data_IF_586289637829
#
_entry.id   IF_586289637829
#
_cell.length_a   1.000
_cell.length_b   1.000
_cell.length_c   1.000
_cell.angle_alpha   90.00
_cell.angle_beta   90.00
_cell.angle_gamma   90.00
#
_symmetry.space_group_name_H-M   'P 1'
#
loop_
_entity.id
_entity.type
_entity.pdbx_description
1 polymer ?
#
# COMPACT_ATOMS: atom_id res chain seq x y z
N UNK A 1 -0.71 -18.83 21.01
CA UNK A 1 -0.10 -18.41 20.60
C UNK A 1 0.45 -16.93 20.93
N UNK A 2 1.58 -16.39 20.77
CA UNK A 2 1.71 -14.95 20.98
C UNK A 2 1.46 -13.99 19.64
N UNK A 3 0.96 -12.61 19.77
CA UNK A 3 0.69 -12.24 18.99
C UNK A 3 1.69 -12.22 17.28
N UNK A 4 3.08 -12.22 17.45
CA UNK A 4 3.92 -12.15 16.92
C UNK A 4 3.96 -13.53 16.00
N UNK A 5 3.62 -14.85 16.34
CA UNK A 5 3.21 -16.22 15.76
C UNK A 5 1.71 -15.85 14.92
N UNK A 6 0.73 -14.99 15.37
CA UNK A 6 -0.22 -14.73 14.73
C UNK A 6 -0.45 -13.86 13.84
N UNK A 7 0.78 -12.81 13.61
CA UNK A 7 1.27 -11.98 12.60
C UNK A 7 1.94 -12.49 11.63
N UNK A 8 2.81 -13.42 12.00
CA UNK A 8 3.96 -14.13 11.19
C UNK A 8 3.37 -14.99 10.06
N UNK A 9 1.68 -15.63 10.62
CA UNK A 9 1.25 -16.59 10.11
C UNK A 9 0.27 -15.81 9.16
N UNK A 10 -0.75 -14.76 9.39
CA UNK A 10 -1.05 -14.11 8.34
C UNK A 10 -0.59 -13.68 7.50
N UNK A 11 0.50 -12.94 7.67
CA UNK A 11 1.45 -12.52 6.98
C UNK A 11 1.55 -13.56 5.50
N UNK A 12 2.52 -14.72 6.10
CA UNK A 12 2.52 -16.02 5.05
C UNK A 12 1.49 -15.93 4.12
N UNK A 13 0.13 -16.24 4.83
CA UNK A 13 -0.92 -16.72 4.30
C UNK A 13 -1.35 -15.65 2.67
N UNK A 14 -1.30 -13.90 2.92
CA UNK A 14 -1.12 -13.18 2.24
C UNK A 14 0.22 -12.79 1.71
N UNK A 15 0.98 -13.18 1.88
CA UNK A 15 2.05 -12.35 1.36
C UNK A 15 2.07 -12.68 -0.41
N UNK A 16 1.55 -12.82 -1.26
CA UNK A 16 1.06 -13.11 -2.84
C UNK A 16 0.50 -12.03 -3.17
N UNK A 17 -0.71 -11.59 -1.56
CA UNK A 17 -1.88 -10.62 -2.55
C UNK A 17 -1.14 -9.24 -2.44
N UNK A 18 -0.06 -9.13 -1.25
CA UNK A 18 0.39 -7.54 -0.36
C UNK A 18 1.60 -7.68 -1.82
N UNK A 19 2.48 -8.46 -2.20
CA UNK A 19 3.27 -8.24 -3.47
C UNK A 19 2.53 -8.03 -4.85
N UNK A 20 1.35 -8.60 -5.18
CA UNK A 20 1.12 -8.48 -6.48
C UNK A 20 -0.11 -6.90 -5.85
N UNK A 21 -0.58 -6.44 -5.06
CA UNK A 21 -0.63 -5.26 -4.73
C UNK A 21 0.34 -4.04 -5.00
N UNK A 22 1.68 -4.25 -4.57
CA UNK A 22 2.74 -3.62 -4.36
C UNK A 22 3.51 -3.23 -6.15
N UNK A 23 3.15 -4.39 -6.69
CA UNK A 23 3.40 -4.68 -8.16
C UNK A 23 2.47 -3.60 -8.89
N UNK A 24 1.26 -3.74 -8.75
CA UNK A 24 0.32 -2.63 -9.50
C UNK A 24 0.62 -1.28 -8.99
N UNK A 25 1.14 -1.15 -8.03
CA UNK A 25 1.05 0.17 -7.36
C UNK A 25 2.43 0.93 -8.28
N UNK A 26 3.03 0.05 -8.47
CA UNK A 26 4.23 0.64 -9.07
C UNK A 26 3.88 0.51 -10.71
N UNK A 27 3.34 -0.39 -11.38
CA UNK A 27 2.51 -0.27 -12.50
C UNK A 27 1.81 0.79 -12.66
N UNK A 28 1.40 1.09 -11.99
CA UNK A 28 0.31 2.62 -11.85
C UNK A 28 1.09 3.37 -11.84
N UNK A 29 1.07 4.52 -13.16
CA UNK A 29 1.79 5.55 -12.91
C UNK A 29 1.26 6.60 -11.98
N UNK A 30 1.74 7.77 -11.37
CA UNK A 30 1.26 8.46 -10.66
C UNK A 30 2.31 10.11 -10.14
N UNK A 31 2.41 10.53 -11.26
CA UNK A 31 2.83 12.16 -11.46
C UNK A 31 2.44 12.60 -10.38
N UNK A 32 3.08 13.64 -9.69
CA UNK A 32 2.92 14.57 -9.08
C UNK A 32 1.54 15.29 -9.42
N UNK A 33 0.92 15.43 -8.95
CA UNK A 33 -0.74 16.29 -9.54
C UNK A 33 -1.42 15.26 -10.40
N UNK A 34 -1.26 14.10 -10.39
CA UNK A 34 -1.67 13.05 -11.49
C UNK A 34 -2.02 11.57 -11.16
N UNK A 35 -2.04 11.56 -9.72
CA UNK A 35 -2.73 10.25 -8.76
C UNK A 35 -3.87 9.46 -8.54
N UNK A 36 -4.50 10.38 -9.33
CA UNK A 36 -6.28 9.85 -9.32
C UNK A 36 -5.93 7.75 -9.30
N UNK A 37 -5.77 7.69 -10.74
CA UNK A 37 -5.51 6.07 -11.04
C UNK A 37 -5.62 4.90 -9.52
N UNK A 38 -3.82 5.60 -9.18
CA UNK A 38 -3.23 5.24 -7.31
C UNK A 38 -3.93 5.64 -6.57
N UNK A 39 -4.77 6.76 -6.39
CA UNK A 39 -5.87 6.59 -5.84
C UNK A 39 -7.18 5.69 -5.44
N UNK A 40 -7.67 5.79 -6.61
CA UNK A 40 -8.33 4.89 -7.05
C UNK A 40 -8.09 3.49 -6.54
N UNK A 41 -6.92 2.70 -7.31
CA UNK A 41 -6.67 1.19 -6.68
C UNK A 41 -6.54 1.22 -5.18
N UNK A 42 -5.54 2.13 -4.24
CA UNK A 42 -5.56 2.05 -2.94
C UNK A 42 -7.31 2.17 -2.52
N UNK A 43 -8.09 3.27 -2.70
CA UNK A 43 -9.40 3.18 -2.18
C UNK A 43 -9.92 1.47 -2.18
N UNK A 44 -9.96 1.28 -3.74
CA UNK A 44 -10.49 -0.31 -4.18
C UNK A 44 -9.97 -1.07 -3.14
N UNK A 45 -8.10 -1.13 -2.75
CA UNK A 45 -8.09 -2.50 -2.42
C UNK A 45 -8.61 -2.06 -0.56
N UNK A 46 -8.43 -0.92 0.30
CA UNK A 46 -8.59 -0.92 1.27
C UNK A 46 -10.37 -1.14 1.50
N UNK A 47 -11.11 -1.26 0.15
CA UNK A 47 -12.80 -1.66 0.36
C UNK A 47 -12.73 -3.22 0.50
N UNK A 48 -11.58 -3.64 -0.25
CA UNK A 48 -11.75 -5.05 -0.30
C UNK A 48 -10.94 -5.66 0.72
N UNK A 49 -10.44 -5.56 1.30
CA UNK A 49 -9.63 -5.76 2.76
C UNK A 49 -10.53 -5.55 4.14
N UNK A 50 -11.91 -4.68 3.49
CA UNK A 50 -12.84 -4.60 4.83
C UNK A 50 -12.54 -3.28 5.81
N UNK A 51 -11.91 -2.09 5.53
CA UNK A 51 -11.80 -1.12 6.12
C UNK A 51 -12.90 -0.94 6.17
N UNK A 52 -13.15 0.25 7.67
CA UNK A 52 -14.22 0.28 8.24
C UNK A 52 -15.21 1.55 7.42
N UNK A 53 -13.85 2.20 7.07
CA UNK A 53 -14.65 3.58 6.83
C UNK A 53 -13.01 3.57 5.45
N UNK A 54 -13.60 4.23 4.08
CA UNK A 54 -12.57 4.96 2.86
C UNK A 54 -12.90 5.93 2.12
N UNK A 55 -12.26 7.19 1.92
CA UNK A 55 -12.82 8.00 1.56
C UNK A 55 -11.67 8.80 0.15
N UNK A 56 -12.13 9.10 -0.41
CA UNK A 56 -11.20 10.01 -0.89
C UNK A 56 -11.45 11.41 -1.19
N UNK A 57 -10.74 12.25 -0.26
CA UNK A 57 -11.11 13.97 -0.43
C UNK A 57 -10.94 14.32 -1.07
N UNK A 58 -11.33 15.82 -1.37
CA UNK A 58 -11.07 16.88 -2.58
C UNK A 58 -10.26 16.94 -3.19
N UNK A 59 -9.10 16.68 -3.09
CA UNK A 59 -7.90 16.74 -2.89
C UNK A 59 -6.79 15.38 -3.59
N UNK A 60 -7.65 14.30 -3.45
CA UNK A 60 -7.38 13.01 -4.04
C UNK A 60 -6.67 12.25 -2.78
N UNK A 61 -6.20 12.49 -1.52
CA UNK A 61 -6.12 11.88 -0.41
C UNK A 61 -7.31 10.69 -0.21
N UNK A 62 -6.47 9.08 -0.19
CA UNK A 62 -7.27 8.34 1.09
C UNK A 62 -6.94 8.27 1.80
N UNK A 63 -7.65 8.36 2.50
CA UNK A 63 -8.43 8.41 3.85
C UNK A 63 -9.11 6.73 3.83
N UNK A 64 -8.35 5.76 4.81
CA UNK A 64 -8.68 4.57 5.49
C UNK A 64 -8.94 4.71 6.74
N UNK A 65 -9.81 4.20 7.44
CA UNK A 65 -10.02 4.31 9.04
C UNK A 65 -10.14 2.84 9.52
N UNK A 66 -9.56 2.10 10.45
CA UNK A 66 -10.23 0.87 11.15
C UNK A 66 -10.22 1.39 12.64
N UNK A 67 -11.24 0.69 13.36
CA UNK A 67 -11.76 1.03 14.65
C UNK A 67 -12.28 2.29 14.93
N UNK A 68 -12.85 2.43 16.09
CA UNK A 68 -13.37 3.93 16.33
C UNK A 68 -13.21 4.36 17.68
N UNK A 69 -11.81 3.93 18.25
CA UNK A 69 -11.77 4.44 19.50
C UNK A 69 -11.69 5.70 19.94
N UNK A 70 -10.72 6.68 20.95
CA UNK A 70 -10.66 7.50 21.30
C UNK A 70 -8.76 7.89 20.89
N UNK A 71 -8.28 7.10 20.82
CA UNK A 71 -6.66 7.13 20.26
C UNK A 71 -6.87 7.13 18.87
N UNK A 72 -5.77 7.62 18.04
CA UNK A 72 -5.65 7.43 16.64
C UNK A 72 -3.93 7.11 16.63
N UNK A 73 -3.54 5.87 15.84
CA UNK A 73 -2.37 6.00 15.35
C UNK A 73 -2.70 5.85 13.77
N UNK A 74 -1.76 6.92 13.60
CA UNK A 74 -1.88 7.97 12.10
C UNK A 74 -0.72 7.36 11.29
N UNK A 75 -0.48 6.77 9.75
CA UNK A 75 -0.08 6.21 8.97
C UNK A 75 -0.12 7.07 7.52
N UNK A 76 0.74 7.53 7.46
CA UNK A 76 1.22 8.77 5.91
C UNK A 76 2.14 8.12 5.19
N UNK A 77 1.38 8.36 3.80
CA UNK A 77 2.18 8.17 2.80
C UNK A 77 1.95 8.51 1.76
N UNK A 78 2.79 9.02 0.85
CA UNK A 78 2.78 9.54 -0.42
C UNK A 78 2.61 8.18 -1.41
N UNK A 79 1.84 8.86 -2.44
CA UNK A 79 1.36 8.17 -3.66
C UNK A 79 2.27 8.54 -5.09
N UNK A 80 2.50 9.80 -5.09
CA UNK A 80 2.89 10.28 -6.07
C UNK A 80 4.07 9.68 -6.28
N UNK A 81 4.95 9.78 -7.52
CA UNK A 81 6.57 9.55 -8.17
C UNK A 81 7.06 10.76 -9.00
N UNK A 82 8.32 10.68 -9.13
CA UNK A 82 9.02 12.42 -9.68
C UNK A 82 9.04 11.31 -11.01
N UNK A 83 9.38 11.93 -12.52
CA UNK A 83 9.26 11.75 -13.71
C UNK A 83 10.68 10.48 -13.90
N UNK A 84 10.39 9.87 -15.00
CA UNK A 84 11.62 8.97 -15.50
C UNK A 84 12.86 9.94 -16.27
N UNK A 85 13.60 9.88 -15.95
CA UNK A 85 13.98 11.11 -16.90
C UNK A 85 15.41 10.52 -17.55
N UNK A 86 15.80 9.12 -17.03
CA UNK A 86 16.93 8.76 -17.60
C UNK A 86 16.09 6.80 -18.03
N UNK A 87 15.21 7.12 -18.86
CA UNK A 87 14.55 5.64 -19.30
C UNK A 87 15.48 5.06 -19.87
N UNK A 88 16.46 5.15 -20.75
CA UNK A 88 17.54 4.13 -21.21
C UNK A 88 18.50 3.32 -20.51
N UNK A 89 18.71 3.89 -19.08
CA UNK A 89 19.32 3.72 -18.22
C UNK A 89 18.77 2.85 -17.35
N UNK A 90 17.64 2.14 -17.05
CA UNK A 90 16.79 1.45 -16.72
C UNK A 90 17.42 -0.08 -17.16
N UNK A 91 18.01 -0.94 -16.06
CA UNK A 91 18.05 -2.54 -16.25
C UNK A 91 16.48 -3.14 -16.97
N UNK A 92 15.45 -2.71 -16.16
CA UNK A 92 14.37 -3.36 -16.23
C UNK A 92 13.09 -1.41 -16.43
N UNK A 93 12.18 -2.03 -17.18
CA UNK A 93 11.17 -1.24 -17.83
C UNK A 93 10.66 -0.45 -16.23
N UNK A 94 10.61 0.86 -16.08
CA UNK A 94 10.58 1.48 -15.11
C UNK A 94 8.96 1.47 -14.20
N UNK A 95 7.88 1.71 -15.10
CA UNK A 95 6.40 1.26 -14.59
C UNK A 95 6.40 -0.31 -14.80
N UNK A 96 7.54 -0.74 -14.82
CA UNK A 96 6.97 -3.00 -15.59
C UNK A 96 6.60 -3.35 -13.93
N UNK A 97 6.91 -3.16 -12.58
CA UNK A 97 6.91 -3.84 -11.41
C UNK A 97 7.08 -4.90 -11.55
N UNK A 98 8.50 -5.47 -12.36
CA UNK A 98 8.99 -6.46 -12.87
C UNK A 98 10.14 -7.33 -11.27
N UNK A 99 9.71 -8.43 -11.09
CA UNK A 99 10.63 -9.54 -9.68
C UNK A 99 11.48 -10.07 -10.37
N UNK A 100 12.64 -9.77 -9.60
CA UNK A 100 13.69 -10.49 -9.84
C UNK A 100 14.66 -10.43 -8.62
N UNK A 101 15.16 -11.65 -8.57
CA UNK A 101 15.88 -11.98 -6.82
C UNK A 101 15.38 -11.94 -5.95
N UNK A 102 13.88 -12.00 -5.90
CA UNK A 102 12.94 -11.21 -4.59
C UNK A 102 12.76 -9.96 -4.30
N UNK A 103 12.96 -8.77 -5.70
CA UNK A 103 12.90 -7.39 -5.71
C UNK A 103 12.25 -6.75 -6.43
N UNK A 104 11.47 -5.97 -6.21
CA UNK A 104 10.46 -5.90 -7.14
C UNK A 104 10.61 -4.30 -7.85
N UNK A 105 11.61 -4.01 -9.25
CA UNK A 105 11.95 -3.33 -9.53
C UNK A 105 10.78 -2.07 -10.68
N UNK A 106 11.23 -1.05 -9.99
CA UNK A 106 10.40 -0.02 -10.56
C UNK A 106 10.43 1.54 -9.89
N UNK A 107 9.92 2.43 -10.82
CA UNK A 107 9.87 3.82 -10.75
C UNK A 107 8.95 4.04 -8.97
N UNK A 108 9.26 4.65 -7.98
CA UNK A 108 8.45 4.66 -6.69
C UNK A 108 8.59 3.31 -6.26
N UNK A 109 9.06 2.41 -6.64
CA UNK A 109 9.42 0.86 -5.72
C UNK A 109 9.58 1.03 -3.97
N UNK A 110 10.61 1.79 -3.86
CA UNK A 110 11.28 2.15 -2.68
C UNK A 110 10.79 3.48 -2.34
N UNK A 111 9.91 4.04 -2.66
CA UNK A 111 9.40 5.38 -2.19
C UNK A 111 8.97 5.94 -3.84
N UNK A 112 7.52 5.44 -2.57
CA UNK A 112 7.06 4.59 -1.71
C UNK A 112 5.85 4.19 -1.51
N UNK A 113 6.11 2.66 -3.21
CA UNK A 113 4.66 2.17 -3.22
C UNK A 113 4.86 0.54 -2.71
N UNK A 114 5.92 0.36 -2.66
CA UNK A 114 5.95 -0.98 -1.27
C UNK A 114 5.82 -0.50 0.22
N UNK A 115 5.64 0.55 0.26
CA UNK A 115 6.00 0.97 1.72
C UNK A 115 4.28 1.20 1.84
N UNK A 116 3.88 1.51 1.17
CA UNK A 116 2.66 2.27 1.12
C UNK A 116 1.37 0.71 0.98
N UNK A 117 1.99 0.09 0.45
CA UNK A 117 1.40 -1.58 0.14
C UNK A 117 1.27 -2.53 1.38
N UNK A 118 2.34 -2.03 2.33
CA UNK A 118 2.91 -2.51 3.57
C UNK A 118 2.08 -1.96 4.60
N UNK A 119 1.49 -1.12 4.26
CA UNK A 119 0.85 -0.15 5.03
C UNK A 119 -0.94 -0.36 5.15
N UNK A 120 -0.96 -0.25 4.07
CA UNK A 120 -2.19 -1.17 3.69
C UNK A 120 -3.05 -2.41 4.11
N UNK A 121 -2.05 -3.10 4.17
CA UNK A 121 -1.57 -4.49 4.63
C UNK A 121 -1.63 -4.53 6.33
N UNK A 122 -0.88 -3.81 6.56
CA UNK A 122 -0.52 -4.05 8.23
C UNK A 122 -1.70 -3.57 8.55
N UNK A 123 -2.59 -2.45 8.41
CA UNK A 123 -4.32 -1.95 8.89
C UNK A 123 -5.14 -3.39 8.89
N UNK A 124 -4.59 -3.93 7.76
CA UNK A 124 -5.96 -5.20 7.45
C UNK A 124 -4.99 -6.44 8.49
N UNK A 125 -3.94 -6.59 9.03
CA UNK A 125 -3.32 -7.08 9.65
C UNK A 125 -3.90 -6.84 11.46
N UNK A 126 -3.79 -5.86 11.47
CA UNK A 126 -3.94 -5.17 12.66
C UNK A 126 -5.77 -5.56 12.66
N UNK A 127 -6.50 -5.32 12.19
CA UNK A 127 -7.95 -5.65 12.42
C UNK A 127 -7.72 -7.58 12.38
N UNK A 128 -7.35 -8.06 11.72
CA UNK A 128 -7.37 -9.71 11.52
C UNK A 128 -6.72 -10.19 13.31
N UNK A 129 -5.92 -9.80 13.96
CA UNK A 129 -5.18 -10.18 15.33
C UNK A 129 -6.02 -9.12 16.58
N UNK A 130 -6.87 -8.32 15.74
CA UNK A 130 -8.08 -7.51 16.62
C UNK A 130 -7.64 -5.99 17.55
N UNK A 131 -8.38 -5.02 17.01
CA UNK A 131 -7.88 -3.86 17.12
C UNK A 131 -8.13 -3.20 18.52
N UNK A 132 -7.84 -3.01 19.58
CA UNK A 132 -8.18 -2.41 20.63
C UNK A 132 -9.37 -1.41 21.00
N UNK A 133 -10.43 -1.46 21.24
CA UNK A 133 -11.69 -0.65 21.80
C UNK A 133 -11.14 0.90 22.25
N UNK A 134 -10.03 0.82 22.39
CA UNK A 134 -9.95 2.18 22.66
C UNK A 134 -9.16 3.04 21.42
N UNK A 135 -8.84 2.43 20.53
CA UNK A 135 -8.09 2.92 19.12
C UNK A 135 -9.03 3.00 17.98
#
# INVERSE_FOLDING_TARGET
>A
MNDGSRIKKIVDEIARDIIDFAVKLVQTKSMTCSEESVAELVASKMHSLGYDKVNVDPYGNVIGQLGSGKNILFFDSHMDTVAVNDGPKWKYPPFGGEIHDGKIYGRGAVDMKCPLAASVYGGYIAKQIGIPDNV
#
